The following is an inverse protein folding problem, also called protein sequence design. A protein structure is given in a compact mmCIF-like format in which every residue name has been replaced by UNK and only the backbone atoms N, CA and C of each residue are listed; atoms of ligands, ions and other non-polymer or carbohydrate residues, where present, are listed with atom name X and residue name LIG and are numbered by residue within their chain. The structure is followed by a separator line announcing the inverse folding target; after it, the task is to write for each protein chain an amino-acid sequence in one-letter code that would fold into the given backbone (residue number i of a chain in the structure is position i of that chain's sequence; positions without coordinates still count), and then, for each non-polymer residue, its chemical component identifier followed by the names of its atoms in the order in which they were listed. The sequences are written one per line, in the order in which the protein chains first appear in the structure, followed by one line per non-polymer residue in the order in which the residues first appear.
data_IF_650997636365
#
_entry.id   IF_650997636365
#
_cell.length_a   1.000
_cell.length_b   1.000
_cell.length_c   1.000
_cell.angle_alpha   90.00
_cell.angle_beta   90.00
_cell.angle_gamma   90.00
#
_symmetry.space_group_name_H-M   'P 1'
#
loop_
_entity.id
_entity.type
_entity.pdbx_description
1 polymer ?
#
# COMPACT_ATOMS: atom_id res chain seq x y z
N UNK A 1 75.65 -5.60 -6.39
CA UNK A 1 74.51 -4.65 -6.98
C UNK A 1 73.73 -4.77 -5.85
N UNK A 2 73.72 -3.29 -4.91
CA UNK A 2 72.97 -3.23 -3.05
C UNK A 2 72.13 -2.76 -3.69
N UNK A 3 70.21 -2.67 -4.03
CA UNK A 3 69.27 -1.97 -3.99
C UNK A 3 69.56 -0.75 -2.84
N UNK A 4 69.81 0.85 -3.11
CA UNK A 4 69.40 1.66 -2.43
C UNK A 4 68.02 1.52 -1.85
N UNK A 5 67.19 1.30 -0.68
CA UNK A 5 65.55 1.19 -0.13
C UNK A 5 66.29 2.82 -0.18
N UNK A 6 64.83 3.42 -0.91
CA UNK A 6 64.89 5.47 -0.60
C UNK A 6 63.76 4.96 0.45
N UNK A 7 63.97 5.07 1.63
CA UNK A 7 63.26 5.08 2.75
C UNK A 7 63.13 6.74 2.88
N UNK A 8 61.76 7.13 1.71
CA UNK A 8 61.99 8.61 1.84
C UNK A 8 60.63 8.63 2.70
N UNK A 9 60.54 9.36 3.84
CA UNK A 9 59.62 9.61 4.53
C UNK A 9 58.63 10.17 4.39
N UNK A 10 57.07 10.05 4.67
CA UNK A 10 56.17 10.69 4.01
C UNK A 10 56.15 12.11 4.05
N UNK A 11 56.23 13.23 2.77
CA UNK A 11 56.06 14.16 2.76
C UNK A 11 55.19 15.43 3.63
N UNK A 12 55.70 16.46 3.77
CA UNK A 12 55.07 17.39 4.75
C UNK A 12 53.56 17.27 4.25
N UNK A 13 53.55 17.19 2.59
CA UNK A 13 52.15 17.17 2.01
C UNK A 13 51.47 15.94 2.61
N UNK A 14 51.68 14.97 2.19
CA UNK A 14 51.36 13.33 3.08
C UNK A 14 51.36 13.27 4.30
N UNK A 15 51.47 13.83 5.13
CA UNK A 15 51.59 14.02 6.75
C UNK A 15 50.23 14.86 6.91
N UNK A 16 50.36 16.11 6.41
CA UNK A 16 49.00 17.34 6.09
C UNK A 16 47.81 16.50 5.68
N UNK A 17 47.74 15.67 4.63
CA UNK A 17 46.71 15.14 3.74
C UNK A 17 46.06 13.65 5.03
N UNK A 18 47.20 13.15 5.34
CA UNK A 18 46.76 12.20 6.33
C UNK A 18 45.93 12.59 7.79
N UNK A 19 46.56 13.73 8.57
CA UNK A 19 45.63 14.56 9.58
C UNK A 19 44.44 14.95 8.99
N UNK A 20 44.34 15.45 7.95
CA UNK A 20 42.99 16.30 7.32
C UNK A 20 42.17 15.58 6.98
N UNK A 21 41.93 14.32 6.42
CA UNK A 21 41.91 13.52 4.84
C UNK A 21 40.20 13.15 5.86
N UNK A 22 39.69 12.86 6.88
CA UNK A 22 38.28 12.36 7.20
C UNK A 22 37.35 13.71 7.35
N UNK A 23 38.48 15.24 7.49
CA UNK A 23 37.41 16.69 7.09
C UNK A 23 37.65 16.94 5.43
N UNK A 24 38.07 16.34 4.69
CA UNK A 24 38.50 16.83 3.12
C UNK A 24 37.46 15.57 2.29
N UNK A 25 37.28 14.42 2.91
CA UNK A 25 36.62 13.20 2.44
C UNK A 25 35.21 13.54 2.10
N UNK A 26 34.60 13.91 2.61
CA UNK A 26 32.92 14.07 2.50
C UNK A 26 33.04 15.46 1.50
N UNK A 27 33.77 16.26 1.54
CA UNK A 27 34.12 17.68 0.96
C UNK A 27 34.23 16.97 -0.81
N UNK A 28 35.02 15.86 -1.31
CA UNK A 28 35.42 15.26 -2.35
C UNK A 28 34.32 14.36 -3.00
N UNK A 29 33.52 13.66 -1.75
CA UNK A 29 32.29 12.77 -2.17
C UNK A 29 31.61 13.47 -2.61
N UNK A 30 30.96 14.84 -2.25
CA UNK A 30 29.99 15.81 -2.55
C UNK A 30 30.18 16.17 -4.02
N UNK A 31 31.55 16.49 -3.85
CA UNK A 31 32.32 17.23 -5.50
C UNK A 31 31.60 15.73 -6.58
N UNK A 32 32.60 14.70 -5.82
CA UNK A 32 32.14 13.12 -6.92
C UNK A 32 30.74 12.97 -7.21
N UNK A 33 29.75 13.12 -6.16
CA UNK A 33 28.30 13.04 -6.27
C UNK A 33 27.74 13.60 -7.68
N UNK A 34 28.15 15.66 -7.00
CA UNK A 34 27.51 16.12 -7.94
C UNK A 34 28.49 16.12 -9.28
N UNK A 35 29.06 15.63 -9.74
CA UNK A 35 30.03 15.45 -11.23
C UNK A 35 29.40 14.53 -11.70
N UNK A 36 29.01 13.14 -11.09
CA UNK A 36 28.38 12.05 -11.76
C UNK A 36 26.90 12.52 -12.08
N UNK A 37 26.11 13.06 -11.41
CA UNK A 37 24.75 13.56 -11.25
C UNK A 37 24.57 14.66 -12.77
N UNK A 38 25.46 15.50 -12.91
CA UNK A 38 25.60 16.33 -14.17
C UNK A 38 25.49 15.29 -14.91
N UNK A 39 27.08 14.24 -15.47
CA UNK A 39 27.00 13.27 -15.89
C UNK A 39 26.22 12.46 -16.78
N UNK A 40 25.33 11.96 -15.32
CA UNK A 40 24.50 11.39 -15.75
C UNK A 40 23.01 12.28 -16.62
N UNK A 41 22.81 13.63 -15.86
CA UNK A 41 22.18 14.14 -16.74
C UNK A 41 22.02 14.78 -18.09
N UNK A 42 23.43 14.67 -18.42
CA UNK A 42 23.73 14.90 -19.83
C UNK A 42 23.88 13.73 -20.88
N UNK A 43 23.99 12.25 -19.88
CA UNK A 43 23.57 10.78 -20.84
C UNK A 43 22.16 11.04 -21.21
N UNK A 44 21.50 11.33 -20.19
CA UNK A 44 20.10 11.14 -20.39
C UNK A 44 19.48 11.57 -21.18
N UNK A 45 19.88 13.37 -21.39
CA UNK A 45 19.42 14.37 -22.62
C UNK A 45 20.25 13.76 -23.97
N UNK A 46 20.87 13.11 -24.30
CA UNK A 46 21.42 12.13 -25.30
C UNK A 46 20.27 10.95 -25.45
N UNK A 47 19.93 10.27 -24.48
CA UNK A 47 18.91 8.90 -24.65
C UNK A 47 20.18 7.89 -24.32
N UNK A 48 21.28 8.38 -23.94
CA UNK A 48 21.92 7.66 -23.54
C UNK A 48 22.18 6.70 -22.56
N UNK A 49 20.95 5.72 -22.43
CA UNK A 49 20.57 5.16 -21.13
C UNK A 49 21.55 4.35 -19.62
N UNK A 50 22.56 3.20 -20.69
CA UNK A 50 23.43 2.64 -20.21
C UNK A 50 24.59 3.83 -19.76
N UNK A 51 24.95 4.57 -19.66
CA UNK A 51 25.95 5.70 -19.60
C UNK A 51 25.53 6.94 -17.88
N UNK A 52 23.48 6.84 -18.18
CA UNK A 52 22.61 7.42 -17.40
C UNK A 52 23.11 7.01 -16.21
N UNK A 53 22.21 5.51 -16.40
CA UNK A 53 22.20 5.05 -15.12
C UNK A 53 23.65 4.44 -14.38
N UNK A 54 24.60 4.31 -14.97
CA UNK A 54 25.87 4.04 -14.56
C UNK A 54 26.27 5.49 -13.54
N UNK A 55 26.19 6.33 -14.18
CA UNK A 55 26.30 7.95 -13.44
C UNK A 55 25.06 8.19 -12.05
N UNK A 56 24.17 7.96 -12.44
CA UNK A 56 23.20 7.89 -10.98
C UNK A 56 23.53 6.79 -10.18
N UNK A 57 23.89 5.43 -10.41
CA UNK A 57 24.34 4.60 -9.67
C UNK A 57 25.32 4.61 -8.50
N UNK A 58 26.35 5.45 -9.41
CA UNK A 58 27.27 6.28 -8.88
C UNK A 58 27.04 7.65 -7.86
N UNK A 59 26.00 8.57 -8.31
CA UNK A 59 25.64 9.49 -7.50
C UNK A 59 24.97 8.98 -6.48
N UNK A 60 23.92 8.12 -6.22
CA UNK A 60 23.11 7.49 -5.47
C UNK A 60 23.91 6.56 -4.14
N UNK A 61 24.74 5.48 -4.56
CA UNK A 61 25.63 5.40 -3.65
C UNK A 61 26.40 6.07 -2.88
N UNK A 62 26.82 7.37 -3.53
CA UNK A 62 27.99 8.37 -3.03
C UNK A 62 27.02 9.24 -2.34
N UNK A 63 26.02 9.54 -2.24
CA UNK A 63 25.04 10.64 -1.47
C UNK A 63 24.35 9.88 -0.47
N UNK A 64 23.76 7.95 -0.72
CA UNK A 64 24.00 7.18 0.51
C UNK A 64 25.07 7.18 1.55
N UNK A 65 26.14 7.11 1.02
CA UNK A 65 27.47 7.29 1.82
C UNK A 65 27.72 8.72 2.92
N UNK A 66 27.21 9.70 2.24
CA UNK A 66 27.20 10.68 2.84
C UNK A 66 25.90 11.19 3.91
N UNK A 67 25.19 9.91 3.91
CA UNK A 67 24.47 10.14 4.79
C UNK A 67 23.32 11.67 3.86
N UNK A 68 22.89 11.40 2.90
CA UNK A 68 22.75 12.48 2.28
C UNK A 68 21.57 12.11 1.45
N UNK A 69 20.12 11.62 2.89
CA UNK A 69 18.97 11.19 2.19
C UNK A 69 17.97 11.52 1.26
N UNK A 70 17.83 12.34 1.61
CA UNK A 70 16.59 13.38 0.40
C UNK A 70 17.43 13.23 -0.92
N UNK A 71 19.20 13.44 -1.22
CA UNK A 71 19.53 13.34 -2.46
C UNK A 71 19.56 11.77 -3.08
N UNK A 72 19.92 11.06 -2.01
CA UNK A 72 19.48 9.08 -2.37
C UNK A 72 18.06 9.23 -2.51
N UNK A 73 17.13 9.85 -2.45
CA UNK A 73 15.24 9.50 -2.69
C UNK A 73 15.55 10.01 -3.98
N UNK A 74 15.72 11.33 -4.23
CA UNK A 74 15.76 12.10 -5.50
C UNK A 74 16.56 11.06 -6.56
N UNK A 75 17.35 11.46 -6.44
CA UNK A 75 18.49 10.08 -7.51
C UNK A 75 17.73 8.77 -7.78
N UNK A 76 17.37 8.20 -6.67
CA UNK A 76 16.88 6.82 -6.77
C UNK A 76 15.95 6.54 -7.41
N UNK A 77 14.61 7.92 -7.33
CA UNK A 77 13.36 7.84 -8.18
C UNK A 77 13.78 7.96 -9.50
N UNK A 78 14.80 8.51 -9.65
CA UNK A 78 15.27 9.12 -11.36
C UNK A 78 15.48 8.52 -11.82
N UNK A 79 16.45 7.64 -11.38
CA UNK A 79 17.30 6.48 -12.24
C UNK A 79 15.97 4.76 -12.00
N UNK A 80 14.56 4.80 -11.45
CA UNK A 80 13.85 4.25 -11.47
C UNK A 80 12.54 4.53 -12.42
N UNK A 81 12.32 5.26 -12.92
CA UNK A 81 11.60 6.28 -13.64
C UNK A 81 12.30 6.27 -15.36
N UNK A 82 13.45 6.36 -15.24
CA UNK A 82 14.86 6.49 -16.52
C UNK A 82 14.67 4.64 -16.84
N UNK A 83 14.85 3.65 -15.48
CA UNK A 83 14.92 2.74 -16.51
C UNK A 83 13.42 1.36 -16.44
N UNK A 84 12.52 2.60 -15.91
CA UNK A 84 10.78 1.84 -16.43
C UNK A 84 10.73 2.36 -17.88
N UNK A 85 11.32 4.14 -18.16
CA UNK A 85 10.81 4.54 -19.65
C UNK A 85 11.65 3.55 -20.46
N UNK A 86 12.97 2.79 -20.35
CA UNK A 86 14.03 2.35 -21.23
C UNK A 86 13.03 0.58 -20.81
N UNK A 87 12.32 0.23 -20.25
CA UNK A 87 12.19 -0.77 -20.29
C UNK A 87 12.91 -1.96 -19.46
N UNK A 88 13.62 -1.75 -18.45
CA UNK A 88 14.73 -2.24 -17.35
C UNK A 88 13.64 -2.09 -16.25
N UNK A 89 12.69 -3.52 -16.02
CA UNK A 89 12.19 -3.63 -14.90
C UNK A 89 12.87 -3.47 -13.96
N UNK A 90 13.72 -4.83 -13.64
CA UNK A 90 14.81 -4.79 -12.79
C UNK A 90 15.37 -3.72 -11.99
N UNK A 91 15.86 -3.05 -12.58
CA UNK A 91 16.56 -1.93 -12.26
C UNK A 91 15.42 -0.54 -11.57
N UNK A 92 14.44 -0.78 -12.52
CA UNK A 92 13.31 0.03 -11.89
C UNK A 92 12.60 -0.53 -10.15
N UNK A 93 12.78 -1.33 -10.22
CA UNK A 93 12.00 -2.17 -9.37
C UNK A 93 12.81 -1.92 -8.39
N UNK A 94 14.49 -2.22 -8.00
CA UNK A 94 15.42 -2.53 -7.32
C UNK A 94 15.40 -0.96 -6.43
N UNK A 95 15.25 0.22 -7.21
CA UNK A 95 15.33 1.47 -7.00
C UNK A 95 14.35 2.43 -6.47
N UNK A 96 13.21 1.62 -6.76
CA UNK A 96 11.75 2.56 -6.11
C UNK A 96 11.72 1.43 -4.82
N UNK A 97 12.15 0.21 -4.98
CA UNK A 97 12.37 -0.59 -3.38
C UNK A 97 12.83 0.46 -2.33
N UNK A 98 14.14 0.47 -3.01
CA UNK A 98 14.96 1.21 -1.97
C UNK A 98 14.17 2.52 -1.47
N UNK A 99 13.75 3.32 -2.79
CA UNK A 99 13.19 4.60 -2.21
C UNK A 99 12.05 4.58 -1.06
N UNK A 100 11.11 3.25 -0.89
CA UNK A 100 10.11 2.82 -0.29
C UNK A 100 10.70 2.98 0.67
N UNK A 101 11.79 2.05 1.10
CA UNK A 101 12.52 1.96 2.74
C UNK A 101 12.74 3.28 3.19
N UNK A 102 13.45 3.92 2.47
CA UNK A 102 13.92 5.13 3.16
C UNK A 102 12.67 5.95 3.16
N UNK A 103 11.85 5.94 2.72
CA UNK A 103 10.23 7.29 2.87
C UNK A 103 9.80 6.24 4.33
N UNK A 104 9.58 5.12 4.40
CA UNK A 104 9.14 3.97 5.87
C UNK A 104 10.21 4.19 7.11
N UNK A 105 11.37 4.51 6.67
CA UNK A 105 12.19 4.61 7.94
C UNK A 105 12.24 6.33 8.29
N UNK A 106 11.43 6.78 7.68
CA UNK A 106 10.86 8.47 7.74
C UNK A 106 9.56 8.82 8.76
N UNK A 107 8.88 7.55 8.42
CA UNK A 107 6.98 7.68 8.60
C UNK A 107 6.64 8.83 7.79
N UNK A 108 7.22 8.63 6.31
CA UNK A 108 6.90 9.41 5.18
C UNK A 108 6.04 8.58 4.02
N UNK A 109 4.63 8.06 4.61
CA UNK A 109 3.67 7.58 4.15
C UNK A 109 3.46 7.78 2.48
N UNK A 110 3.35 9.08 2.21
CA UNK A 110 2.92 10.03 0.98
C UNK A 110 4.24 9.44 -0.01
N UNK A 111 5.36 9.87 0.40
CA UNK A 111 6.70 9.17 -0.26
C UNK A 111 6.84 8.37 -0.81
N UNK A 112 6.89 7.54 0.48
CA UNK A 112 6.60 5.89 0.25
C UNK A 112 5.24 5.11 -1.18
N UNK A 113 4.52 5.97 -0.84
CA UNK A 113 3.64 5.24 -1.59
C UNK A 113 3.98 6.05 -3.20
N UNK A 114 4.38 7.42 -3.51
CA UNK A 114 4.55 8.39 -4.72
C UNK A 114 5.64 6.98 -5.35
N UNK A 115 6.54 6.42 -4.53
CA UNK A 115 7.75 5.37 -5.68
C UNK A 115 6.96 4.20 -5.55
N UNK A 116 6.33 3.45 -4.79
CA UNK A 116 5.09 2.26 -4.89
C UNK A 116 4.51 2.29 -5.85
N UNK A 117 3.54 3.61 -6.12
CA UNK A 117 2.63 3.27 -7.39
C UNK A 117 3.05 2.44 -8.83
N UNK A 118 4.35 3.65 -9.11
CA UNK A 118 4.93 3.50 -10.33
C UNK A 118 5.64 1.58 -10.43
N UNK A 119 6.04 1.36 -8.96
CA UNK A 119 6.99 -0.12 -8.93
C UNK A 119 5.45 -1.09 -9.28
N UNK A 120 4.12 -0.82 -8.53
CA UNK A 120 3.10 -1.90 -8.88
C UNK A 120 2.83 -1.79 -10.33
N UNK A 121 2.59 -0.58 -11.08
CA UNK A 121 2.60 -0.33 -12.80
C UNK A 121 3.47 -1.11 -13.46
N UNK A 122 4.95 -1.50 -12.72
CA UNK A 122 6.10 -2.05 -13.08
C UNK A 122 5.50 -3.71 -13.05
N UNK A 123 4.85 -4.18 -11.98
CA UNK A 123 5.02 -5.82 -11.38
C UNK A 123 3.72 -5.90 -12.01
N UNK A 124 2.59 -5.09 -12.63
CA UNK A 124 1.50 -5.19 -13.19
C UNK A 124 1.79 -5.92 -14.46
N UNK A 125 2.71 -4.85 -15.11
CA UNK A 125 2.99 -4.76 -16.76
C UNK A 125 3.77 -6.34 -17.15
N UNK A 126 4.43 -7.22 -16.19
CA UNK A 126 5.56 -8.08 -16.06
C UNK A 126 4.08 -9.75 -15.51
N UNK A 127 3.24 -9.22 -14.65
CA UNK A 127 2.28 -10.13 -14.73
C UNK A 127 2.93 -11.46 -13.39
N UNK A 128 3.67 -10.60 -12.21
CA UNK A 128 4.06 -11.34 -11.19
C UNK A 128 3.01 -10.86 -10.51
N UNK A 129 1.92 -11.89 -10.40
CA UNK A 129 0.68 -11.83 -9.40
C UNK A 129 0.88 -12.05 -8.17
N UNK A 130 1.94 -12.99 -7.60
CA UNK A 130 1.85 -13.18 -5.81
C UNK A 130 2.86 -12.08 -5.39
N UNK A 131 3.68 -11.63 -6.11
CA UNK A 131 4.58 -10.23 -5.55
C UNK A 131 3.97 -9.02 -6.12
N UNK A 132 3.07 -8.76 -7.17
CA UNK A 132 2.14 -7.50 -6.72
C UNK A 132 1.13 -7.63 -5.79
N UNK A 133 0.59 -9.02 -5.68
CA UNK A 133 -0.21 -9.04 -4.56
C UNK A 133 0.23 -8.80 -2.83
N UNK A 134 1.63 -9.20 -2.87
CA UNK A 134 2.53 -8.99 -1.62
C UNK A 134 2.70 -7.07 -1.40
N UNK A 135 3.58 -6.66 -2.80
CA UNK A 135 3.52 -5.35 -2.83
C UNK A 135 2.23 -4.24 -2.80
N UNK A 136 1.05 -4.84 -3.46
CA UNK A 136 -0.29 -3.47 -2.24
C UNK A 136 -0.68 -4.23 -1.57
N UNK A 137 -0.19 -5.67 -0.37
CA UNK A 137 -0.27 -5.41 0.84
C UNK A 137 0.64 -4.54 1.56
N UNK A 138 1.92 -4.36 0.78
CA UNK A 138 2.24 -3.11 1.78
C UNK A 138 2.22 -1.72 1.45
N UNK A 139 2.16 -1.48 0.42
CA UNK A 139 0.57 -0.06 -0.01
C UNK A 139 -0.05 0.26 1.49
N UNK A 140 -1.12 -1.20 1.28
CA UNK A 140 -2.39 -1.31 2.20
C UNK A 140 -1.86 -1.14 3.40
N UNK A 141 -0.68 -1.53 3.86
CA UNK A 141 -0.20 -1.46 5.79
C UNK A 141 0.53 -0.11 5.50
N UNK A 142 0.87 0.41 4.51
CA UNK A 142 1.52 2.43 4.84
C UNK A 142 0.32 3.20 4.78
N UNK A 143 -0.92 2.88 3.67
CA UNK A 143 -1.80 4.01 3.98
C UNK A 143 -2.44 3.72 5.35
N UNK A 144 -2.42 2.75 5.61
CA UNK A 144 -3.18 2.42 7.02
C UNK A 144 -2.49 3.16 8.16
N UNK A 145 -1.59 3.23 8.30
CA UNK A 145 -0.28 3.78 9.17
C UNK A 145 -0.17 5.41 8.54
N UNK A 146 -0.48 6.16 7.30
CA UNK A 146 -0.66 7.22 7.13
C UNK A 146 -1.18 8.12 8.09
N UNK A 147 -0.28 9.12 8.68
CA UNK A 147 -0.75 10.39 9.23
C UNK A 147 -2.08 10.88 9.26
N UNK A 148 -3.10 11.25 9.43
CA UNK A 148 -4.45 11.88 9.13
C UNK A 148 -3.84 13.39 8.60
N UNK A 149 -4.45 13.68 6.90
CA UNK A 149 -3.71 14.49 6.30
C UNK A 149 -3.05 14.20 5.48
N UNK A 150 -2.36 12.98 5.76
CA UNK A 150 -0.84 12.96 5.00
C UNK A 150 -0.90 12.44 3.43
N UNK A 151 -2.43 12.12 2.96
CA UNK A 151 -2.66 11.78 2.17
C UNK A 151 -4.38 12.79 1.64
N UNK A 152 -4.65 12.94 0.97
CA UNK A 152 -5.98 13.35 0.43
C UNK A 152 -7.04 12.23 0.51
N UNK A 153 -8.42 12.28 1.23
CA UNK A 153 -9.27 10.96 1.03
C UNK A 153 -9.03 10.48 -0.72
N UNK A 154 -9.06 11.56 -1.82
CA UNK A 154 -9.48 10.94 -2.69
C UNK A 154 -8.45 10.18 -3.20
N UNK A 155 -6.54 10.34 -2.95
CA UNK A 155 -6.01 9.73 -3.09
C UNK A 155 -5.98 7.76 -2.03
N UNK A 156 -6.19 8.48 -1.05
CA UNK A 156 -6.72 6.95 -0.09
C UNK A 156 -7.75 6.30 -0.95
N UNK A 157 -8.93 6.67 -1.80
CA UNK A 157 -10.02 6.23 -2.24
C UNK A 157 -9.53 5.53 -3.34
N UNK A 158 -8.84 6.45 -4.56
CA UNK A 158 -8.39 5.59 -5.65
C UNK A 158 -7.15 4.20 -5.46
N UNK A 159 -6.36 4.89 -4.19
CA UNK A 159 -5.67 3.65 -4.24
C UNK A 159 -6.30 2.24 -3.44
N UNK A 160 -7.21 1.99 -2.73
CA UNK A 160 -8.36 1.09 -2.27
C UNK A 160 -8.49 0.44 -3.35
N UNK A 161 -9.60 1.46 -4.75
CA UNK A 161 -10.09 1.25 -5.78
C UNK A 161 -9.31 0.31 -6.44
N UNK A 162 -8.11 1.09 -6.86
CA UNK A 162 -6.95 0.17 -7.44
C UNK A 162 -6.72 -1.22 -6.96
N UNK A 163 -6.40 -1.55 -5.98
CA UNK A 163 -6.14 -2.57 -4.70
C UNK A 163 -7.19 -3.70 -4.98
N UNK A 164 -8.96 -3.23 -4.80
CA UNK A 164 -9.73 -3.91 -5.27
C UNK A 164 -10.32 -4.94 -6.68
N UNK A 165 -9.76 -3.73 -7.19
CA UNK A 165 -9.92 -4.24 -8.95
C UNK A 165 -8.78 -5.48 -8.92
N UNK A 166 -7.62 -4.73 -8.81
CA UNK A 166 -6.61 -5.73 -9.05
C UNK A 166 -5.98 -6.98 -8.50
N UNK A 167 -6.41 -7.01 -6.91
CA UNK A 167 -6.11 -7.97 -6.10
C UNK A 167 -7.09 -8.79 -5.90
N UNK A 168 -7.46 -10.25 -6.38
CA UNK A 168 -8.01 -11.12 -6.09
C UNK A 168 -7.69 -12.21 -5.80
N UNK A 169 -7.59 -12.15 -3.99
CA UNK A 169 -7.04 -12.85 -3.75
C UNK A 169 -7.71 -13.28 -2.09
N UNK A 170 -7.47 -14.76 -1.49
CA UNK A 170 -8.25 -14.96 -0.03
C UNK A 170 -7.96 -13.67 0.67
N UNK A 171 -6.69 -13.33 1.14
CA UNK A 171 -6.36 -12.31 2.18
C UNK A 171 -7.15 -11.09 1.73
N UNK A 172 -7.75 -10.74 0.71
CA UNK A 172 -7.55 -9.23 -0.20
C UNK A 172 -9.09 -8.96 0.46
N UNK A 173 -9.88 -10.27 0.98
CA UNK A 173 -11.78 -10.06 1.35
C UNK A 173 -11.67 -9.51 2.77
N UNK A 174 -10.21 -9.63 3.96
CA UNK A 174 -11.00 -9.08 5.10
C UNK A 174 -10.69 -8.11 5.02
N UNK A 175 -9.66 -7.36 4.22
CA UNK A 175 -9.04 -5.58 4.07
C UNK A 175 -9.98 -5.27 3.90
N UNK A 176 -10.47 -5.25 2.22
CA UNK A 176 -11.47 -4.46 1.64
C UNK A 176 -12.95 -4.70 2.47
N UNK A 177 -13.39 -5.68 3.19
CA UNK A 177 -14.56 -5.50 4.35
C UNK A 177 -14.11 -4.72 5.31
N UNK A 178 -12.75 -4.38 6.11
CA UNK A 178 -12.44 -3.55 6.81
C UNK A 178 -12.63 -2.09 6.26
N UNK A 179 -12.06 -1.78 5.29
CA UNK A 179 -12.23 -0.96 4.44
C UNK A 179 -13.71 -0.37 3.89
N UNK A 180 -14.65 -1.18 3.87
CA UNK A 180 -16.04 -1.05 3.75
C UNK A 180 -16.78 -0.51 4.89
N UNK A 181 -16.36 -1.36 5.81
CA UNK A 181 -17.23 -0.99 7.75
C UNK A 181 -16.60 0.76 7.63
N UNK A 182 -15.50 0.98 7.45
CA UNK A 182 -15.04 2.21 8.07
C UNK A 182 -15.71 3.52 7.48
N UNK A 183 -16.00 2.76 5.76
CA UNK A 183 -16.75 3.52 4.89
C UNK A 183 -17.82 3.97 5.39
N UNK A 184 -18.83 2.95 5.83
CA UNK A 184 -20.20 3.09 6.25
C UNK A 184 -20.18 3.74 7.44
N UNK A 185 -19.26 3.39 8.29
CA UNK A 185 -19.52 4.29 9.58
C UNK A 185 -19.38 5.23 10.07
N UNK A 186 -18.33 6.01 8.78
CA UNK A 186 -17.92 7.14 8.71
C UNK A 186 -19.43 8.01 7.57
N UNK A 187 -20.28 7.19 7.59
CA UNK A 187 -21.22 7.71 6.19
C UNK A 187 -21.11 8.01 4.95
N UNK A 188 -20.22 7.49 4.54
CA UNK A 188 -19.37 7.53 3.44
C UNK A 188 -20.14 6.26 2.50
N UNK A 189 -21.41 6.22 2.50
CA UNK A 189 -22.07 5.19 2.25
C UNK A 189 -21.92 4.37 0.76
N UNK A 190 -21.65 5.55 -0.34
CA UNK A 190 -21.15 4.98 -1.54
C UNK A 190 -20.21 3.79 -2.13
N UNK A 191 -18.72 4.09 -1.38
CA UNK A 191 -17.92 3.38 -1.15
C UNK A 191 -18.13 2.97 -0.70
N UNK A 192 -18.07 2.71 0.78
CA UNK A 192 -18.70 1.76 1.67
C UNK A 192 -19.39 0.05 0.60
N UNK A 193 -20.52 0.57 -0.03
CA UNK A 193 -21.17 -0.82 -0.35
C UNK A 193 -20.13 -1.04 -2.01
N UNK A 194 -19.39 -0.21 -2.23
CA UNK A 194 -18.28 -0.45 -3.56
C UNK A 194 -17.64 -1.43 -2.93
N UNK A 195 -17.01 -1.34 -1.78
CA UNK A 195 -16.03 -2.44 -1.15
C UNK A 195 -16.63 -3.54 -0.71
N UNK A 196 -18.07 -3.17 -0.18
CA UNK A 196 -18.77 -4.41 -0.31
C UNK A 196 -19.16 -5.26 -1.43
N UNK A 197 -19.43 -4.99 -2.30
CA UNK A 197 -19.86 -5.66 -3.22
C UNK A 197 -18.36 -6.83 -3.99
N UNK A 198 -17.20 -5.91 -3.81
CA UNK A 198 -15.88 -6.34 -4.48
C UNK A 198 -15.41 -7.17 -3.42
N UNK A 199 -15.43 -7.07 -1.89
CA UNK A 199 -15.57 -8.35 -1.04
C UNK A 199 -16.12 -9.29 -1.41
N UNK A 200 -17.62 -9.49 -1.50
CA UNK A 200 -18.53 -10.82 -2.11
C UNK A 200 -18.83 -10.89 -3.40
N UNK A 201 -17.69 -10.33 -4.33
CA UNK A 201 -17.18 -10.86 -5.35
C UNK A 201 -16.01 -12.36 -5.04
N UNK A 202 -15.60 -12.24 -4.11
CA UNK A 202 -14.16 -12.91 -3.52
C UNK A 202 -14.71 -14.30 -3.29
N UNK A 203 -15.99 -14.48 -3.12
CA UNK A 203 -16.86 -15.60 -3.09
C UNK A 203 -16.53 -16.85 -3.56
N UNK A 204 -15.74 -16.38 -4.98
CA UNK A 204 -14.82 -16.92 -5.86
C UNK A 204 -13.98 -18.04 -5.97
N UNK A 205 -12.94 -16.86 -4.96
CA UNK A 205 -11.44 -16.86 -4.46
C UNK A 205 -11.48 -17.66 -3.09
N UNK A 206 -12.28 -17.00 -2.59
CA UNK A 206 -12.26 -17.79 -0.84
C UNK A 206 -12.65 -18.65 -0.76
N UNK A 207 -11.89 -19.54 -0.36
CA UNK A 207 -12.21 -21.23 0.18
C UNK A 207 -13.25 -21.82 1.18
N UNK A 208 -14.31 -21.81 1.20
CA UNK A 208 -15.30 -22.34 1.95
C UNK A 208 -14.15 -22.31 3.68
N UNK A 209 -13.54 -23.30 3.92
CA UNK A 209 -13.41 -23.63 5.42
C UNK A 209 -12.02 -22.73 5.38
N UNK A 210 -11.91 -21.50 5.00
CA UNK A 210 -10.68 -20.54 6.11
C UNK A 210 -11.58 -19.34 7.00
N UNK A 211 -11.44 -18.79 7.13
CA UNK A 211 -12.02 -18.21 8.56
C UNK A 211 -12.44 -16.45 7.57
N UNK A 212 -11.59 -16.48 6.67
CA UNK A 212 -11.95 -15.14 5.42
C UNK A 212 -13.26 -15.44 5.17
N UNK A 213 -13.92 -17.03 4.60
CA UNK A 213 -15.03 -17.07 4.33
C UNK A 213 -16.68 -16.36 4.76
N UNK A 214 -16.64 -16.21 6.18
CA UNK A 214 -17.07 -15.54 6.87
C UNK A 214 -17.13 -13.94 6.99
N UNK A 215 -16.38 -13.67 6.24
CA UNK A 215 -16.24 -11.92 5.87
C UNK A 215 -16.92 -11.74 4.47
N UNK A 216 -16.76 -12.75 3.63
CA UNK A 216 -17.16 -12.83 2.24
C UNK A 216 -18.82 -12.61 2.34
N UNK A 217 -19.29 -13.67 3.08
CA UNK A 217 -20.80 -14.33 3.75
C UNK A 217 -22.00 -12.33 4.66
N UNK A 218 -20.34 -12.11 5.21
CA UNK A 218 -21.10 -11.01 6.07
C UNK A 218 -21.39 -9.86 5.11
N UNK A 219 -20.28 -9.39 4.26
CA UNK A 219 -20.11 -8.80 3.24
C UNK A 219 -21.65 -8.56 2.27
N UNK A 220 -21.87 -10.02 1.73
CA UNK A 220 -22.97 -10.43 1.24
C UNK A 220 -23.87 -10.02 2.04
N UNK A 221 -24.67 -9.88 3.13
CA UNK A 221 -25.69 -9.46 4.12
C UNK A 221 -25.48 -7.87 3.92
N UNK A 222 -24.75 -7.71 4.23
CA UNK A 222 -24.30 -5.91 4.40
C UNK A 222 -24.27 -5.29 3.08
N UNK A 223 -24.24 -5.66 1.57
CA UNK A 223 -24.49 -5.28 0.61
C UNK A 223 -26.22 -4.84 0.56
N UNK A 224 -26.91 -6.29 0.43
CA UNK A 224 -28.48 -6.00 0.26
C UNK A 224 -29.20 -5.03 1.41
N UNK A 225 -28.45 -5.33 2.96
CA UNK A 225 -29.27 -4.68 3.84
C UNK A 225 -29.15 -3.07 3.26
N UNK A 226 -27.75 -2.19 2.24
CA UNK A 226 -27.27 -1.22 2.16
C UNK A 226 -28.52 -1.21 1.27
N UNK A 227 -28.56 -1.65 0.43
CA UNK A 227 -29.41 -1.64 -1.12
C UNK A 227 -30.76 -1.46 -0.71
N UNK A 228 -31.48 -2.26 0.00
CA UNK A 228 -32.80 -2.40 1.03
C UNK A 228 -33.13 -0.62 1.06
N UNK A 229 -31.56 -0.32 2.07
CA UNK A 229 -31.82 1.13 2.73
C UNK A 229 -31.75 2.39 1.72
N UNK A 230 -30.90 2.04 0.54
CA UNK A 230 -31.04 3.16 -0.46
C UNK A 230 -31.53 3.12 -1.45
N UNK A 231 -32.21 1.63 -2.13
CA UNK A 231 -32.74 1.52 -3.62
C UNK A 231 -31.97 1.68 -4.45
N UNK A 232 -30.46 1.01 -4.20
CA UNK A 232 -29.51 0.31 -4.76
C UNK A 232 -29.72 -0.97 -5.51
N UNK A 233 -29.82 -1.63 -6.64
CA UNK A 233 -29.53 -2.26 -7.32
C UNK A 233 -28.55 -3.73 -6.88
N UNK A 234 -28.92 -4.72 -6.17
CA UNK A 234 -29.14 -5.77 -6.50
C UNK A 234 -29.22 -6.99 -6.26
N UNK A 235 -28.71 -8.29 -7.11
CA UNK A 235 -29.47 -9.19 -6.77
C UNK A 235 -29.62 -9.91 -5.76
N UNK A 236 -30.71 -9.20 -4.92
CA UNK A 236 -31.14 -9.99 -3.29
C UNK A 236 -31.10 -11.70 -3.23
N UNK A 237 -32.32 -12.07 -4.18
CA UNK A 237 -32.48 -13.48 -3.80
C UNK A 237 -31.10 -14.17 -4.13
N UNK A 238 -30.16 -13.73 -5.45
CA UNK A 238 -29.33 -14.70 -5.17
C UNK A 238 -28.34 -14.83 -3.94
N UNK A 239 -27.76 -13.55 -3.80
CA UNK A 239 -26.66 -12.84 -2.40
C UNK A 239 -27.47 -13.88 -1.19
N UNK A 240 -28.77 -13.46 -0.98
CA UNK A 240 -28.75 -14.44 0.14
C UNK A 240 -29.50 -15.96 0.22
N UNK A 241 -29.77 -16.49 -1.19
CA UNK A 241 -29.88 -18.40 -1.37
C UNK A 241 -28.31 -18.52 -1.04
N UNK A 242 -27.38 -17.79 -1.62
CA UNK A 242 -26.31 -18.41 -1.09
C UNK A 242 -25.46 -18.30 0.25
N UNK A 243 -26.25 -17.28 0.93
CA UNK A 243 -25.86 -17.30 2.35
C UNK A 243 -26.20 -17.97 3.24
N UNK A 244 -27.43 -18.70 2.73
CA UNK A 244 -28.45 -19.36 3.21
C UNK A 244 -28.08 -20.52 3.47
N UNK A 245 -27.22 -21.11 2.56
CA UNK A 245 -26.31 -22.44 2.68
C UNK A 245 -25.24 -22.52 3.67
N UNK A 246 -24.95 -21.56 4.24
CA UNK A 246 -23.70 -21.41 4.79
C UNK A 246 -24.01 -20.15 6.25
N UNK A 247 -25.76 -20.34 6.33
CA UNK A 247 -26.07 -19.44 7.45
C UNK A 247 -25.14 -19.62 9.06
N UNK A 248 -24.58 -21.08 9.26
CA UNK A 248 -23.95 -21.44 10.32
C UNK A 248 -22.76 -20.73 10.76
N UNK A 249 -22.29 -20.04 9.97
CA UNK A 249 -20.80 -19.11 9.51
C UNK A 249 -20.86 -17.75 9.59
N UNK A 250 -22.35 -17.56 10.11
CA UNK A 250 -22.17 -16.11 9.98
C UNK A 250 -22.05 -15.08 11.33
N UNK A 251 -21.55 -14.29 11.48
CA UNK A 251 -21.57 -13.34 13.20
C UNK A 251 -22.77 -13.51 13.63
N UNK A 252 -23.10 -13.12 14.50
CA UNK A 252 -24.26 -12.71 15.64
C UNK A 252 -25.01 -11.65 14.99
N UNK A 253 -24.19 -10.42 14.68
CA UNK A 253 -24.63 -9.24 13.76
C UNK A 253 -25.04 -9.54 12.51
N UNK A 254 -24.52 -10.30 11.60
CA UNK A 254 -24.76 -10.78 10.20
C UNK A 254 -25.78 -11.56 10.31
N UNK A 255 -25.91 -12.96 11.16
CA UNK A 255 -27.19 -13.16 11.35
C UNK A 255 -28.49 -12.37 11.80
N UNK A 256 -28.33 -11.61 12.49
CA UNK A 256 -29.73 -11.06 12.91
C UNK A 256 -30.19 -10.13 11.43
N UNK A 257 -29.13 -9.29 10.73
CA UNK A 257 -29.33 -8.52 9.80
C UNK A 257 -29.97 -9.84 8.25
N UNK A 258 -29.26 -10.93 8.55
CA UNK A 258 -30.12 -11.84 7.10
C UNK A 258 -31.52 -12.47 7.36
N UNK A 259 -31.34 -12.61 9.02
CA UNK A 259 -32.78 -12.98 9.63
C UNK A 259 -33.94 -11.87 8.97
N UNK A 260 -33.77 -10.65 9.39
CA UNK A 260 -34.46 -9.20 9.26
C UNK A 260 -34.71 -9.26 7.60
N UNK A 261 -33.96 -9.53 6.29
CA UNK A 261 -33.80 -9.19 5.42
C UNK A 261 -34.77 -10.88 4.53
N UNK A 262 -34.51 -12.12 5.05
CA UNK A 262 -35.28 -13.36 4.54
C UNK A 262 -36.05 -13.73 5.22
N UNK A 263 -36.73 -13.33 6.76
CA UNK A 263 -37.52 -13.63 6.93
C UNK A 263 -38.95 -12.16 7.37
N UNK A 264 -38.11 -11.23 7.31
CA UNK A 264 -38.71 -9.98 7.83
C UNK A 264 -38.98 -9.09 9.10
N UNK A 265 -38.79 -10.19 9.65
CA UNK A 265 -38.01 -10.19 11.48
C UNK A 265 -36.96 -10.75 12.31
N UNK A 266 -36.69 -10.22 13.21
CA UNK A 266 -35.34 -11.33 13.65
C UNK A 266 -35.42 -10.79 15.73
N UNK A 267 -34.94 -11.25 16.23
CA UNK A 267 -34.85 -11.65 17.63
C UNK A 267 -34.24 -10.36 18.00
N UNK A 268 -33.23 -9.97 17.11
CA UNK A 268 -32.28 -9.26 18.07
C UNK A 268 -32.61 -7.56 17.60
N UNK A 269 -32.44 -6.76 18.56
CA UNK A 269 -32.95 -5.76 19.06
C UNK A 269 -31.40 -4.89 18.16
N UNK A 270 -32.24 -4.00 17.55
CA UNK A 270 -30.83 -2.94 16.61
C UNK A 270 -30.09 -2.23 18.04
N UNK A 271 -30.28 -2.00 18.91
CA UNK A 271 -29.71 -1.28 20.51
C UNK A 271 -28.78 -2.24 20.94
N UNK A 272 -28.91 -3.62 20.88
CA UNK A 272 -28.10 -4.98 21.48
C UNK A 272 -26.66 -5.32 20.79
N UNK A 273 -26.84 -4.56 19.02
CA UNK A 273 -25.45 -4.99 18.16
C UNK A 273 -24.91 -3.35 18.76
N UNK A 274 -25.36 -2.29 18.65
CA UNK A 274 -24.64 -1.09 18.36
C UNK A 274 -23.82 -0.70 19.77
N UNK A 275 -22.27 -0.86 19.62
CA UNK A 275 -21.07 -0.95 20.34
C UNK A 275 -21.03 0.28 20.30
N UNK A 276 -21.55 1.42 20.40
CA UNK A 276 -20.98 2.62 20.25
C UNK A 276 -19.50 3.46 19.54
N UNK A 277 -18.90 2.69 18.62
CA UNK A 277 -17.90 2.67 18.12
C UNK A 277 -17.69 4.08 16.66
N UNK A 278 -17.29 5.00 17.05
CA UNK A 278 -16.83 5.59 16.08
C UNK A 278 -16.08 5.99 14.74
N UNK A 279 -15.74 6.55 14.01
CA UNK A 279 -15.46 6.29 12.87
C UNK A 279 -13.96 6.94 12.77
N UNK A 280 -13.24 7.02 13.83
CA UNK A 280 -12.15 7.46 13.79
C UNK A 280 -11.38 6.38 15.33
N UNK A 281 -12.06 5.59 15.89
CA UNK A 281 -12.22 4.72 16.97
C UNK A 281 -10.62 3.98 16.48
N UNK A 282 -10.64 2.80 17.31
CA UNK A 282 -9.13 1.44 16.92
C UNK A 282 -10.47 0.79 17.65
N UNK A 283 -10.87 0.38 16.74
CA UNK A 283 -11.65 -0.80 17.27
C UNK A 283 -11.51 -2.04 16.61
N UNK A 284 -11.60 -3.45 17.16
CA UNK A 284 -11.56 -4.47 16.20
C UNK A 284 -13.00 -4.60 15.54
N UNK A 285 -12.67 -5.25 14.41
CA UNK A 285 -13.51 -5.30 13.23
C UNK A 285 -15.12 -6.17 13.51
N UNK A 286 -14.91 -6.98 14.25
CA UNK A 286 -16.29 -7.40 14.81
C UNK A 286 -17.17 -6.17 15.58
N UNK A 287 -16.51 -5.16 16.38
CA UNK A 287 -17.04 -4.56 16.82
C UNK A 287 -17.75 -3.06 16.33
N UNK A 288 -17.12 -3.50 14.71
CA UNK A 288 -17.08 -2.00 13.95
C UNK A 288 -18.31 -2.92 13.32
N UNK A 289 -18.10 -3.98 13.34
CA UNK A 289 -19.26 -4.51 11.99
C UNK A 289 -20.35 -4.54 12.76
N UNK A 290 -20.58 -5.03 14.15
CA UNK A 290 -22.13 -4.95 14.96
C UNK A 290 -22.53 -3.35 14.97
N UNK A 291 -21.83 -2.35 14.89
CA UNK A 291 -22.17 -1.16 14.86
C UNK A 291 -22.69 -0.62 13.79
N UNK A 292 -22.03 -1.14 12.69
CA UNK A 292 -22.51 -0.41 11.29
C UNK A 292 -23.70 -1.55 10.80
N UNK A 293 -23.99 -2.69 11.47
CA UNK A 293 -25.11 -3.62 10.96
C UNK A 293 -26.06 -3.54 11.64
N UNK A 294 -25.78 -2.87 13.08
CA UNK A 294 -27.20 -2.67 14.20
C UNK A 294 -27.52 -1.27 13.32
N UNK A 295 -26.52 -0.39 12.82
CA UNK A 295 -27.14 1.05 12.20
C UNK A 295 -27.90 0.53 10.97
N UNK A 296 -27.69 -0.44 10.41
CA UNK A 296 -28.62 -0.47 9.18
C UNK A 296 -29.61 -1.32 9.37
N UNK A 297 -29.82 -2.24 11.03
CA UNK A 297 -31.04 -2.80 10.94
C UNK A 297 -31.79 -2.32 11.73
N UNK A 298 -31.32 -1.00 12.22
CA UNK A 298 -32.56 0.39 12.30
C UNK A 298 -33.21 0.77 11.34
N UNK A 299 -32.27 0.81 10.41
CA UNK A 299 -32.67 1.74 9.14
C UNK A 299 -33.68 0.94 8.21
N UNK A 300 -33.42 -0.50 8.77
CA UNK A 300 -34.37 -1.35 7.95
C UNK A 300 -35.96 -1.24 8.85
N UNK A 301 -35.75 -1.35 10.09
CA UNK A 301 -37.65 -1.49 10.74
C UNK A 301 -38.33 -0.17 10.83
#
# INVERSE_FOLDING_TARGET
MSTTEVSGGASRVDRWLGEHCDRLLPWKRRAEAFYCEQRAKRAENRGDYETAREYYDRAVSTRGRLGDRDATITLGLRLADLAREHGDAATAREHYERVVELHARRENARGALDALEPMLDVLDAEGEDDELAQWWGHALMILGKADPGELSPERRDDLIRRYAERIRTEESAGRLYGFALARLLADEDELGAELLDATWERRDVVREQVGQFRVVLAAGVGRVAHAECTGRDVDREETLDFVADHRERLSVSAAALFERLREGETDVAPADLKTGVGPDDEAELRDVEAEVFGRLLERLG
#
